data_IF_239255160963
#
_entry.id   IF_239255160963
#
_cell.length_a   1.000
_cell.length_b   1.000
_cell.length_c   1.000
_cell.angle_alpha   90.00
_cell.angle_beta   90.00
_cell.angle_gamma   90.00
#
_symmetry.space_group_name_H-M   'P 1'
#
loop_
_entity.id
_entity.type
_entity.pdbx_description
1 polymer ?
#
# COMPACT_ATOMS: atom_id res chain seq x y z
N UNK A 1 -59.37 -7.46 -22.71
CA UNK A 1 -59.75 -7.62 -24.20
C UNK A 1 -58.60 -7.16 -25.30
N UNK A 2 -57.96 -7.80 -25.75
CA UNK A 2 -57.96 -8.47 -26.15
C UNK A 2 -56.91 -8.92 -27.32
N UNK A 3 -55.60 -9.17 -27.76
CA UNK A 3 -55.20 -8.79 -29.52
C UNK A 3 -56.23 -9.66 -30.22
N UNK A 4 -55.26 -9.22 -31.28
CA UNK A 4 -54.87 -9.91 -32.68
C UNK A 4 -53.82 -9.30 -33.03
N UNK A 5 -52.83 -10.06 -33.61
CA UNK A 5 -52.11 -10.68 -34.49
C UNK A 5 -52.62 -10.34 -35.73
N UNK A 6 -51.46 -10.51 -36.78
CA UNK A 6 -50.17 -10.82 -37.03
C UNK A 6 -49.97 -10.64 -39.12
N UNK A 7 -49.14 -10.32 -39.41
CA UNK A 7 -48.57 -10.92 -40.79
C UNK A 7 -49.48 -10.30 -42.42
N UNK A 8 -48.70 -10.00 -43.59
CA UNK A 8 -48.17 -10.85 -43.93
C UNK A 8 -48.38 -10.41 -45.27
N UNK A 9 -46.96 -10.24 -45.90
CA UNK A 9 -46.34 -10.11 -47.21
C UNK A 9 -46.69 -10.56 -48.13
N UNK A 10 -47.11 -10.11 -49.61
CA UNK A 10 -47.26 -10.59 -50.38
C UNK A 10 -46.06 -10.83 -51.17
N UNK A 11 -45.61 -12.16 -52.00
CA UNK A 11 -45.22 -12.12 -52.78
C UNK A 11 -44.48 -11.49 -53.92
N UNK A 12 -43.91 -11.98 -54.59
CA UNK A 12 -43.40 -11.78 -56.16
C UNK A 12 -41.86 -12.52 -56.96
N UNK A 13 -42.52 -13.56 -57.02
CA UNK A 13 -40.65 -14.04 -58.02
C UNK A 13 -40.29 -13.54 -59.24
N UNK A 14 -39.17 -13.43 -59.49
CA UNK A 14 -38.34 -13.85 -60.70
C UNK A 14 -36.85 -13.97 -60.65
N UNK A 15 -36.62 -15.02 -60.50
CA UNK A 15 -35.88 -15.52 -61.72
C UNK A 15 -33.99 -15.59 -61.91
N UNK A 16 -33.32 -15.99 -61.87
CA UNK A 16 -32.08 -16.22 -62.49
C UNK A 16 -30.94 -16.73 -61.75
N UNK A 17 -30.41 -18.09 -63.01
CA UNK A 17 -29.11 -19.02 -62.62
C UNK A 17 -27.77 -17.84 -62.35
N UNK A 18 -26.55 -18.55 -61.99
CA UNK A 18 -25.21 -18.65 -62.02
C UNK A 18 -24.35 -18.65 -61.13
N UNK A 19 -24.08 -20.01 -60.83
CA UNK A 19 -22.35 -20.28 -60.33
C UNK A 19 -21.86 -19.13 -59.78
N UNK A 20 -21.39 -20.08 -58.30
CA UNK A 20 -20.17 -19.88 -57.46
C UNK A 20 -19.55 -18.24 -56.90
N UNK A 21 -19.25 -18.48 -55.70
CA UNK A 21 -17.93 -18.21 -55.15
C UNK A 21 -18.46 -17.80 -53.86
N UNK A 22 -17.34 -18.42 -52.65
CA UNK A 22 -16.91 -17.80 -51.66
C UNK A 22 -18.43 -17.40 -50.87
N UNK A 23 -18.11 -18.35 -49.27
CA UNK A 23 -18.92 -18.12 -48.16
C UNK A 23 -17.85 -17.10 -47.84
N UNK A 24 -18.25 -15.67 -47.77
CA UNK A 24 -17.71 -14.96 -46.62
C UNK A 24 -18.30 -15.27 -45.39
N UNK A 25 -17.74 -15.54 -44.43
CA UNK A 25 -17.84 -15.52 -42.59
C UNK A 25 -18.17 -14.46 -42.68
N UNK A 26 -19.53 -14.14 -42.06
CA UNK A 26 -19.47 -13.19 -40.91
C UNK A 26 -18.34 -12.92 -40.23
N UNK A 27 -17.52 -11.88 -40.43
CA UNK A 27 -16.72 -11.44 -39.16
C UNK A 27 -17.60 -11.13 -38.12
N UNK A 28 -17.64 -11.85 -37.24
CA UNK A 28 -18.58 -10.58 -35.79
C UNK A 28 -18.58 -9.29 -35.58
N UNK A 29 -19.07 -8.69 -35.57
CA UNK A 29 -19.50 -6.83 -35.70
C UNK A 29 -18.70 -7.09 -34.01
N UNK A 30 -17.54 -6.72 -33.51
CA UNK A 30 -17.17 -6.20 -32.04
C UNK A 30 -17.95 -5.24 -32.12
N UNK A 31 -19.65 -5.59 -30.79
CA UNK A 31 -20.60 -4.69 -30.05
C UNK A 31 -18.97 -3.76 -29.04
N UNK A 32 -18.94 -2.58 -29.95
CA UNK A 32 -18.34 -1.51 -29.02
C UNK A 32 -19.01 -0.80 -28.63
N UNK A 33 -19.15 -1.27 -27.52
CA UNK A 33 -19.71 -0.75 -25.74
C UNK A 33 -19.60 1.03 -25.88
N UNK A 34 -20.25 1.42 -26.30
CA UNK A 34 -20.51 3.40 -25.71
C UNK A 34 -18.65 3.62 -24.97
N UNK A 35 -17.85 3.80 -24.84
CA UNK A 35 -17.21 4.24 -23.98
C UNK A 35 -16.86 5.23 -23.69
N UNK A 36 -16.66 6.07 -22.27
CA UNK A 36 -16.91 7.96 -22.16
C UNK A 36 -15.53 7.46 -21.41
N UNK A 37 -14.83 8.86 -22.27
CA UNK A 37 -13.73 9.31 -21.66
C UNK A 37 -13.56 10.11 -20.41
N UNK A 38 -13.02 9.75 -18.94
CA UNK A 38 -13.44 10.94 -18.08
C UNK A 38 -12.27 11.23 -17.64
N UNK A 39 -12.26 12.62 -17.09
CA UNK A 39 -10.58 12.84 -16.86
C UNK A 39 -10.47 12.58 -14.89
N UNK A 40 -9.47 12.06 -15.08
CA UNK A 40 -8.84 11.53 -13.56
C UNK A 40 -9.40 12.53 -12.56
N UNK A 41 -9.19 13.28 -12.50
CA UNK A 41 -9.86 14.79 -11.63
C UNK A 41 -11.16 14.51 -11.30
N UNK A 42 -11.75 14.32 -11.84
CA UNK A 42 -13.55 13.78 -11.58
C UNK A 42 -13.66 12.57 -10.48
N UNK A 43 -12.71 11.81 -11.06
CA UNK A 43 -13.33 10.14 -10.45
C UNK A 43 -12.71 10.67 -9.17
N UNK A 44 -11.24 11.59 -8.89
CA UNK A 44 -10.91 11.66 -7.42
C UNK A 44 -11.60 12.77 -6.63
N UNK A 45 -12.33 13.61 -7.09
CA UNK A 45 -13.19 14.49 -6.75
C UNK A 45 -14.64 13.93 -5.90
N UNK A 46 -15.08 12.73 -7.32
CA UNK A 46 -16.02 11.82 -6.76
C UNK A 46 -15.43 11.11 -5.77
N UNK A 47 -14.81 10.16 -5.41
CA UNK A 47 -13.89 9.75 -4.22
C UNK A 47 -14.33 10.73 -3.24
N UNK A 48 -13.74 11.93 -3.24
CA UNK A 48 -14.18 12.91 -2.18
C UNK A 48 -15.07 12.53 -1.56
N UNK A 49 -16.18 13.06 -2.23
CA UNK A 49 -17.30 12.83 -2.05
C UNK A 49 -17.81 11.77 -1.01
N UNK A 50 -17.41 10.51 -1.90
CA UNK A 50 -17.65 9.31 -1.01
C UNK A 50 -17.20 8.99 0.21
N UNK A 51 -15.75 9.52 0.13
CA UNK A 51 -14.92 9.18 1.70
C UNK A 51 -15.57 10.21 2.79
N UNK A 52 -16.33 11.33 2.42
CA UNK A 52 -16.63 11.98 3.48
C UNK A 52 -17.89 11.66 3.62
N UNK A 53 -19.03 11.14 2.53
CA UNK A 53 -19.94 10.25 2.96
C UNK A 53 -19.93 9.14 3.95
N UNK A 54 -19.09 7.97 3.56
CA UNK A 54 -18.79 7.25 4.94
C UNK A 54 -18.37 7.90 6.15
N UNK A 55 -17.74 8.53 6.29
CA UNK A 55 -17.62 8.84 7.23
C UNK A 55 -18.79 9.98 7.78
N UNK A 56 -19.62 10.89 7.40
CA UNK A 56 -21.06 10.95 7.73
C UNK A 56 -21.93 10.34 8.23
N UNK A 57 -21.98 9.19 7.76
CA UNK A 57 -22.56 7.86 7.64
C UNK A 57 -22.25 7.08 8.93
N UNK A 58 -20.90 6.74 9.38
CA UNK A 58 -20.28 6.59 10.95
C UNK A 58 -21.12 7.08 11.97
N UNK A 59 -21.01 8.57 11.65
CA UNK A 59 -21.89 9.38 12.59
C UNK A 59 -23.09 9.56 12.75
N UNK A 60 -23.74 9.13 11.82
CA UNK A 60 -25.65 8.96 11.59
C UNK A 60 -25.64 7.93 12.54
N UNK A 61 -25.16 6.85 12.45
CA UNK A 61 -25.40 4.90 12.68
C UNK A 61 -24.90 5.30 14.44
N UNK A 62 -23.77 6.38 15.05
CA UNK A 62 -23.56 6.68 16.40
C UNK A 62 -25.19 7.23 16.95
N UNK A 63 -25.06 8.11 16.11
CA UNK A 63 -26.18 9.25 16.82
C UNK A 63 -27.69 8.24 16.95
N UNK A 64 -27.41 7.72 15.45
CA UNK A 64 -29.21 6.73 15.74
C UNK A 64 -28.88 5.60 16.89
N UNK A 65 -27.50 4.70 17.36
CA UNK A 65 -27.89 3.74 18.19
C UNK A 65 -28.01 4.82 19.80
N UNK A 66 -27.42 5.93 19.86
CA UNK A 66 -27.65 6.87 20.79
C UNK A 66 -29.56 7.75 21.55
N UNK A 67 -29.71 7.76 20.04
CA UNK A 67 -31.15 7.70 19.99
C UNK A 67 -32.18 6.61 20.58
N UNK A 68 -32.07 5.35 20.39
CA UNK A 68 -32.50 4.41 20.79
C UNK A 68 -34.21 4.13 19.94
N UNK A 69 -34.10 4.76 18.73
CA UNK A 69 -34.94 4.84 17.66
C UNK A 69 -34.84 3.67 16.55
N UNK A 70 -35.75 2.71 16.98
CA UNK A 70 -35.72 1.97 15.86
C UNK A 70 -35.88 1.87 14.43
N UNK A 71 -36.88 3.25 13.90
CA UNK A 71 -36.93 3.36 12.92
C UNK A 71 -36.06 3.92 12.32
N UNK A 72 -35.56 4.85 12.92
CA UNK A 72 -33.44 5.62 12.54
C UNK A 72 -33.14 4.47 12.57
N UNK A 73 -32.56 3.85 13.00
CA UNK A 73 -32.25 2.64 12.20
C UNK A 73 -32.13 1.72 11.69
N UNK A 74 -33.22 1.58 11.45
CA UNK A 74 -33.93 1.03 9.92
C UNK A 74 -33.64 1.70 8.76
N UNK A 75 -33.32 3.43 8.39
CA UNK A 75 -33.38 4.48 7.38
C UNK A 75 -31.70 4.16 7.58
N UNK A 76 -30.87 4.44 8.71
CA UNK A 76 -29.45 4.50 8.69
C UNK A 76 -29.03 3.18 8.25
N UNK A 77 -29.41 2.26 8.66
CA UNK A 77 -28.80 0.96 7.75
C UNK A 77 -29.51 0.76 6.12
N UNK A 78 -30.17 1.24 5.48
CA UNK A 78 -30.62 1.17 4.22
C UNK A 78 -29.57 2.41 3.62
N UNK A 79 -29.27 3.93 4.22
CA UNK A 79 -28.50 4.55 4.15
C UNK A 79 -27.17 3.87 3.67
N UNK A 80 -26.60 3.44 5.07
CA UNK A 80 -25.29 2.31 4.81
C UNK A 80 -25.31 1.61 3.86
N UNK A 81 -26.37 0.78 3.44
CA UNK A 81 -25.84 -0.25 2.53
C UNK A 81 -25.40 0.61 1.20
N UNK A 82 -26.61 1.57 0.68
CA UNK A 82 -26.68 2.33 -0.36
C UNK A 82 -25.16 3.29 -0.47
N UNK A 83 -24.59 3.39 0.73
CA UNK A 83 -23.10 3.96 0.81
C UNK A 83 -22.18 3.35 0.65
N UNK A 84 -22.57 2.29 0.76
CA UNK A 84 -21.62 1.00 0.11
C UNK A 84 -21.50 0.45 -1.39
N UNK A 85 -22.41 0.34 -1.74
CA UNK A 85 -22.79 0.32 -3.44
C UNK A 85 -22.15 0.86 -4.17
N UNK A 86 -22.66 2.49 -3.51
CA UNK A 86 -22.10 3.53 -4.68
C UNK A 86 -20.29 3.52 -4.29
N UNK A 87 -19.82 3.25 -3.23
CA UNK A 87 -18.11 3.76 -2.88
C UNK A 87 -17.44 2.34 -3.74
N UNK A 88 -18.41 0.91 -3.90
CA UNK A 88 -17.59 0.09 -4.77
C UNK A 88 -18.08 -0.04 -6.11
N UNK A 89 -18.98 0.61 -6.55
CA UNK A 89 -19.34 1.48 -7.84
C UNK A 89 -18.21 2.31 -8.21
N UNK A 90 -17.82 3.23 -7.68
CA UNK A 90 -17.41 4.60 -8.14
C UNK A 90 -15.39 3.45 -8.15
N UNK A 91 -15.34 3.09 -7.19
CA UNK A 91 -13.91 2.01 -6.91
C UNK A 91 -13.61 1.52 -8.61
N UNK A 92 -15.07 0.85 -8.95
CA UNK A 92 -14.54 -0.18 -10.39
C UNK A 92 -14.47 1.17 -11.26
N UNK A 93 -15.49 2.20 -11.37
CA UNK A 93 -15.21 3.22 -12.21
C UNK A 93 -13.22 3.64 -12.45
N UNK A 94 -12.52 3.45 -11.63
CA UNK A 94 -11.47 3.94 -11.14
C UNK A 94 -10.43 2.70 -11.75
N UNK A 95 -10.70 1.72 -11.21
CA UNK A 95 -9.74 0.57 -11.67
C UNK A 95 -9.36 0.88 -13.31
N UNK A 96 -7.93 0.07 -13.60
CA UNK A 96 -7.06 0.57 -14.31
C UNK A 96 -6.50 -1.99 -14.17
N UNK A 97 -6.04 -2.46 -15.41
CA UNK A 97 -5.72 -3.64 -15.78
C UNK A 97 -3.83 -3.00 -15.09
N UNK A 98 -3.68 -3.80 -14.30
CA UNK A 98 -2.32 -4.19 -14.01
C UNK A 98 -1.37 -4.72 -15.03
N UNK A 99 -1.58 -5.08 -16.38
CA UNK A 99 -1.05 -4.63 -18.01
C UNK A 99 -0.40 -3.39 -18.37
N UNK A 100 -0.60 -2.39 -17.65
CA UNK A 100 -0.84 -0.85 -18.21
C UNK A 100 0.88 -0.93 -17.46
N UNK A 101 1.44 -1.52 -16.08
CA UNK A 101 3.05 -1.58 -15.90
C UNK A 101 3.83 -2.79 -16.45
N UNK A 102 3.45 -3.49 -15.99
CA UNK A 102 3.41 -5.16 -16.82
C UNK A 102 4.02 -5.13 -18.12
N UNK A 103 3.64 -4.23 -19.39
CA UNK A 103 4.16 -4.40 -20.62
C UNK A 103 5.35 -3.75 -20.74
N UNK A 104 6.05 -3.03 -19.86
CA UNK A 104 7.01 -3.01 -19.82
C UNK A 104 8.55 -3.92 -19.15
N UNK A 105 8.09 -4.75 -18.45
CA UNK A 105 8.48 -5.55 -17.96
C UNK A 105 9.97 -6.73 -18.95
N UNK A 106 8.76 -7.30 -20.06
CA UNK A 106 9.59 -7.99 -21.19
C UNK A 106 11.00 -7.08 -21.64
N UNK A 107 10.82 -5.86 -21.62
CA UNK A 107 11.97 -5.15 -22.30
C UNK A 107 13.12 -4.83 -21.17
N UNK A 108 12.76 -4.56 -20.00
CA UNK A 108 13.62 -4.46 -18.61
C UNK A 108 13.99 -5.62 -18.81
N UNK A 109 13.80 -7.00 -18.63
CA UNK A 109 14.65 -8.02 -18.02
C UNK A 109 15.08 -8.47 -19.64
N UNK A 110 14.64 -8.24 -20.75
CA UNK A 110 15.47 -8.60 -21.94
C UNK A 110 16.99 -8.04 -21.97
N UNK A 111 16.66 -6.62 -21.13
CA UNK A 111 17.94 -5.56 -21.55
C UNK A 111 18.91 -6.04 -20.27
N UNK A 112 18.24 -6.48 -19.54
CA UNK A 112 19.51 -6.83 -18.07
C UNK A 112 19.69 -8.30 -18.11
N UNK A 113 19.23 -9.43 -18.98
CA UNK A 113 19.53 -10.14 -19.40
C UNK A 113 20.89 -10.55 -20.44
N UNK A 114 21.30 -9.00 -21.15
CA UNK A 114 22.07 -8.73 -21.87
C UNK A 114 23.01 -8.44 -21.39
N UNK A 115 22.92 -7.58 -20.46
CA UNK A 115 24.20 -6.39 -19.45
C UNK A 115 24.84 -8.12 -18.37
N UNK A 116 24.49 -8.96 -18.12
CA UNK A 116 24.26 -9.55 -16.97
C UNK A 116 24.82 -10.74 -17.56
N UNK A 117 24.88 -10.53 -19.16
CA UNK A 117 25.28 -12.33 -19.35
C UNK A 117 24.42 -13.60 -19.22
N UNK A 118 22.97 -13.14 -18.89
CA UNK A 118 22.19 -14.39 -18.45
C UNK A 118 20.91 -14.79 -19.57
N UNK A 119 20.64 -16.00 -19.19
CA UNK A 119 19.67 -16.24 -19.95
C UNK A 119 18.10 -16.26 -19.62
N UNK A 120 17.16 -16.03 -19.58
CA UNK A 120 15.74 -15.55 -18.51
C UNK A 120 14.73 -15.88 -19.75
N UNK A 121 13.69 -16.34 -19.18
CA UNK A 121 12.25 -16.34 -19.75
C UNK A 121 11.43 -15.58 -18.53
N UNK A 122 10.86 -14.84 -19.46
CA UNK A 122 9.80 -14.15 -18.31
C UNK A 122 8.22 -14.80 -18.94
N UNK A 123 7.57 -15.11 -17.68
CA UNK A 123 6.36 -15.50 -17.77
C UNK A 123 5.23 -14.47 -17.50
N UNK A 124 4.31 -13.71 -17.50
CA UNK A 124 3.09 -12.94 -17.18
C UNK A 124 2.04 -13.41 -17.26
N UNK A 125 1.43 -13.77 -16.16
CA UNK A 125 -0.19 -14.23 -16.12
C UNK A 125 -0.92 -13.08 -15.25
N UNK A 126 -2.10 -13.15 -15.66
CA UNK A 126 -3.07 -12.31 -14.51
C UNK A 126 -3.01 -11.08 -15.13
N UNK A 127 -2.74 -10.13 -16.29
CA UNK A 127 -2.32 -8.72 -16.40
C UNK A 127 -3.52 -8.43 -16.56
N UNK A 128 -4.76 -8.70 -16.94
CA UNK A 128 -5.91 -8.32 -16.77
C UNK A 128 -6.77 -8.19 -15.61
N UNK A 129 -5.90 -8.26 -14.42
CA UNK A 129 -6.64 -7.73 -12.97
C UNK A 129 -6.53 -6.79 -13.29
N UNK A 130 -7.71 -6.29 -12.60
CA UNK A 130 -7.90 -5.30 -11.73
C UNK A 130 -7.54 -3.98 -11.05
N UNK A 131 -6.34 -3.06 -10.78
CA UNK A 131 -6.10 -2.36 -9.62
C UNK A 131 -6.73 -0.67 -9.57
N UNK A 132 -6.40 -0.05 -8.52
CA UNK A 132 -6.82 1.01 -8.41
C UNK A 132 -5.53 2.02 -8.72
N UNK A 133 -6.10 2.98 -9.87
CA UNK A 133 -5.06 3.75 -10.73
C UNK A 133 -3.64 4.39 -9.91
N UNK A 134 -3.75 4.94 -8.36
CA UNK A 134 -2.88 5.73 -7.71
C UNK A 134 -2.01 4.37 -7.02
N UNK A 135 -2.96 3.18 -6.82
CA UNK A 135 -1.28 2.24 -6.72
C UNK A 135 -0.69 1.94 -7.92
N UNK A 136 -1.44 1.73 -9.03
CA UNK A 136 -0.76 1.41 -10.17
C UNK A 136 0.59 2.80 -10.37
N UNK A 137 -0.08 3.93 -10.43
CA UNK A 137 1.02 4.54 -10.68
C UNK A 137 2.71 4.60 -9.76
N UNK A 138 1.83 4.32 -8.40
CA UNK A 138 3.40 4.06 -7.38
C UNK A 138 3.81 2.38 -7.04
N UNK A 139 3.07 1.45 -7.76
CA UNK A 139 3.55 0.51 -7.67
C UNK A 139 4.90 -0.47 -8.68
N UNK A 140 4.71 0.85 -10.00
CA UNK A 140 5.66 0.05 -10.94
C UNK A 140 7.37 0.22 -10.54
N UNK A 141 7.84 1.15 -9.69
CA UNK A 141 9.30 1.07 -9.42
C UNK A 141 9.74 0.27 -8.27
N UNK A 142 8.57 -0.02 -7.12
CA UNK A 142 8.97 -1.50 -6.53
C UNK A 142 9.19 -2.54 -7.50
N UNK A 143 8.12 -3.03 -7.88
CA UNK A 143 7.91 -4.55 -8.79
C UNK A 143 9.32 -4.23 -9.59
N UNK A 144 9.75 -3.31 -10.49
CA UNK A 144 10.97 -2.85 -11.13
C UNK A 144 11.62 -3.63 -10.40
N UNK A 145 12.32 -3.40 -9.12
CA UNK A 145 13.49 -3.30 -8.62
C UNK A 145 13.52 -4.64 -7.57
N UNK A 146 11.90 -5.60 -7.38
CA UNK A 146 12.08 -7.01 -6.99
C UNK A 146 12.53 -7.53 -8.39
N UNK A 147 11.94 -7.76 -9.33
CA UNK A 147 12.29 -8.18 -10.78
C UNK A 147 14.20 -7.83 -11.03
N UNK A 148 14.78 -6.61 -10.81
CA UNK A 148 15.64 -6.27 -11.08
C UNK A 148 16.43 -7.56 -9.90
N UNK A 149 16.18 -7.50 -8.95
CA UNK A 149 16.62 -8.05 -7.83
C UNK A 149 17.08 -9.62 -8.26
N UNK A 150 15.67 -10.35 -8.35
CA UNK A 150 15.62 -11.76 -9.36
C UNK A 150 16.51 -12.10 -10.18
N UNK A 151 16.54 -10.81 -11.43
CA UNK A 151 17.34 -10.92 -12.55
C UNK A 151 19.25 -10.91 -12.01
N UNK A 152 19.31 -10.13 -10.84
CA UNK A 152 21.11 -9.55 -10.97
C UNK A 152 21.63 -10.91 -10.09
N UNK A 153 20.66 -10.83 -8.57
CA UNK A 153 21.15 -11.84 -7.33
C UNK A 153 20.24 -12.93 -7.51
N UNK A 154 19.10 -13.18 -7.71
CA UNK A 154 18.44 -14.55 -7.28
C UNK A 154 18.87 -15.68 -9.01
N UNK A 155 19.11 -15.00 -10.20
CA UNK A 155 19.05 -16.18 -11.25
C UNK A 155 20.23 -16.33 -11.33
N UNK A 156 20.56 -17.53 -11.73
CA UNK A 156 22.63 -18.07 -11.67
C UNK A 156 22.95 -18.02 -12.90
N UNK A 157 24.36 -17.57 -13.40
CA UNK A 157 24.37 -17.52 -14.85
C UNK A 157 24.25 -19.01 -15.69
N UNK A 158 24.45 -18.81 -16.83
CA UNK A 158 23.99 -20.18 -17.16
C UNK A 158 25.20 -21.85 -17.00
N UNK A 159 26.53 -20.86 -17.19
CA UNK A 159 27.28 -22.15 -16.54
C UNK A 159 26.74 -22.40 -14.80
N UNK A 160 27.00 -21.92 -13.97
CA UNK A 160 26.42 -22.17 -12.52
C UNK A 160 25.40 -22.62 -12.62
N UNK A 161 23.85 -22.62 -13.22
CA UNK A 161 22.88 -23.29 -13.12
C UNK A 161 22.85 -24.91 -13.85
N UNK A 162 23.93 -25.10 -14.93
CA UNK A 162 24.08 -26.56 -15.39
C UNK A 162 25.18 -27.05 -14.39
N UNK A 163 25.98 -26.62 -13.55
CA UNK A 163 26.65 -27.24 -11.99
C UNK A 163 25.59 -27.40 -11.25
N UNK A 164 24.30 -27.10 -10.98
CA UNK A 164 23.36 -27.04 -9.92
C UNK A 164 22.33 -28.18 -10.79
N UNK A 165 22.18 -28.73 -11.84
CA UNK A 165 21.74 -29.32 -12.31
C UNK A 165 20.58 -28.91 -13.22
N UNK A 166 20.57 -27.62 -13.15
CA UNK A 166 18.86 -27.07 -13.68
C UNK A 166 19.28 -26.76 -14.99
N UNK A 167 18.33 -25.81 -15.64
CA UNK A 167 18.16 -25.07 -17.54
C UNK A 167 18.74 -23.94 -16.88
N UNK A 168 19.54 -24.11 -18.32
CA UNK A 168 20.57 -22.89 -18.57
C UNK A 168 19.92 -21.66 -18.75
N UNK A 169 18.51 -21.88 -19.34
CA UNK A 169 17.63 -21.04 -18.86
C UNK A 169 16.72 -20.29 -17.93
N UNK A 170 16.88 -19.52 -17.17
CA UNK A 170 16.03 -19.05 -15.75
C UNK A 170 14.60 -19.12 -15.79
N UNK A 171 13.92 -18.68 -14.91
CA UNK A 171 12.32 -18.59 -15.62
C UNK A 171 11.98 -17.98 -14.60
N UNK A 172 11.46 -16.32 -15.09
CA UNK A 172 10.73 -15.79 -13.93
C UNK A 172 9.47 -15.55 -14.54
N UNK A 173 8.51 -15.40 -13.36
CA UNK A 173 7.25 -15.33 -13.65
C UNK A 173 6.77 -14.41 -12.73
N UNK A 174 5.60 -13.39 -13.01
CA UNK A 174 4.99 -12.31 -12.44
C UNK A 174 3.61 -12.49 -13.07
N UNK A 175 2.87 -12.94 -11.55
CA UNK A 175 1.75 -13.23 -11.65
C UNK A 175 0.94 -12.51 -10.64
N UNK A 176 -0.18 -11.41 -11.43
CA UNK A 176 -1.73 -11.15 -11.11
C UNK A 176 -2.85 -11.69 -10.89
N UNK A 177 -3.43 -11.80 -9.18
CA UNK A 177 -4.78 -12.01 -8.93
C UNK A 177 -5.52 -11.95 -7.93
N UNK A 178 -7.02 -11.10 -8.57
CA UNK A 178 -7.78 -11.03 -7.20
C UNK A 178 -7.80 -12.19 -5.89
N UNK A 179 -7.48 -11.96 -5.08
CA UNK A 179 -7.71 -12.84 -3.67
C UNK A 179 -9.18 -12.10 -2.66
N UNK A 180 -10.20 -11.84 -2.69
CA UNK A 180 -11.60 -11.29 -2.27
C UNK A 180 -10.93 -9.87 -2.52
N UNK A 181 -10.88 -8.89 -1.21
CA UNK A 181 -10.73 -7.74 -1.48
C UNK A 181 -9.49 -7.03 -1.43
N UNK A 182 -8.26 -8.00 -1.79
CA UNK A 182 -6.99 -7.89 -2.06
C UNK A 182 -6.48 -8.69 -3.55
N UNK A 183 -5.39 -7.00 -4.11
CA UNK A 183 -5.06 -8.16 -5.04
C UNK A 183 -3.27 -8.39 -4.71
N UNK A 184 -3.05 -9.73 -5.26
CA UNK A 184 -2.13 -10.32 -5.24
C UNK A 184 -0.99 -10.32 -6.41
N UNK A 185 0.27 -10.03 -6.46
CA UNK A 185 1.27 -9.64 -7.14
C UNK A 185 2.40 -10.86 -6.91
N UNK A 186 2.75 -11.38 -7.16
CA UNK A 186 3.81 -12.63 -6.99
C UNK A 186 4.81 -12.40 -8.01
N UNK A 187 5.37 -11.86 -7.88
CA UNK A 187 7.40 -12.42 -8.52
C UNK A 187 7.95 -13.75 -8.05
N UNK A 188 8.11 -14.97 -8.93
CA UNK A 188 8.79 -15.97 -8.43
C UNK A 188 10.00 -16.43 -9.42
N UNK A 189 11.28 -16.72 -8.93
CA UNK A 189 12.48 -17.11 -10.12
C UNK A 189 12.76 -17.96 -9.62
N UNK A 190 13.64 -19.02 -10.16
CA UNK A 190 14.09 -20.12 -10.36
C UNK A 190 15.45 -20.34 -10.13
N UNK A 191 15.92 -19.21 -9.28
CA UNK A 191 17.26 -18.85 -9.38
C UNK A 191 18.17 -19.36 -7.92
N UNK A 192 19.15 -19.28 -7.31
CA UNK A 192 19.82 -19.82 -5.87
C UNK A 192 19.02 -19.76 -4.43
N UNK A 193 17.92 -19.10 -4.28
CA UNK A 193 17.02 -18.80 -3.37
C UNK A 193 18.12 -18.01 -1.98
N UNK A 194 17.88 -17.32 -0.91
CA UNK A 194 18.04 -17.18 0.10
C UNK A 194 18.99 -17.95 0.42
N UNK A 195 20.66 -17.77 1.22
CA UNK A 195 21.24 -18.71 1.70
C UNK A 195 21.22 -18.11 3.34
N UNK A 196 20.27 -18.96 3.69
CA UNK A 196 19.86 -18.58 4.95
C UNK A 196 20.99 -18.45 6.11
N UNK A 197 21.82 -19.04 6.60
CA UNK A 197 23.13 -19.18 6.91
C UNK A 197 24.10 -17.79 6.06
N UNK A 198 24.15 -17.60 5.54
CA UNK A 198 24.51 -16.12 4.77
C UNK A 198 23.52 -15.03 5.26
N UNK A 199 23.11 -15.12 5.32
CA UNK A 199 22.16 -14.59 6.10
C UNK A 199 21.80 -13.62 7.21
N UNK A 200 22.30 -15.08 7.88
CA UNK A 200 22.50 -15.13 9.80
C UNK A 200 23.73 -14.41 9.89
N UNK A 201 24.79 -14.84 8.98
CA UNK A 201 25.55 -14.32 9.64
C UNK A 201 26.42 -12.70 9.00
N UNK A 202 25.21 -12.33 8.45
CA UNK A 202 26.02 -10.88 7.39
C UNK A 202 24.77 -9.81 8.47
N UNK A 203 23.75 -10.53 9.54
CA UNK A 203 22.88 -10.12 10.11
C UNK A 203 23.40 -9.92 11.74
N UNK A 204 23.96 -10.84 12.31
CA UNK A 204 24.94 -10.80 12.80
C UNK A 204 26.43 -10.01 13.40
N UNK A 205 27.24 -10.18 12.11
CA UNK A 205 28.06 -9.28 11.90
C UNK A 205 28.06 -7.59 11.72
N UNK A 206 26.86 -7.84 11.38
CA UNK A 206 26.31 -6.04 11.24
C UNK A 206 25.60 -5.47 12.44
N UNK A 207 25.46 -6.19 13.47
CA UNK A 207 24.96 -5.85 14.93
C UNK A 207 23.49 -5.44 14.78
N UNK A 208 22.79 -6.56 13.60
CA UNK A 208 21.31 -6.20 13.44
C UNK A 208 20.78 -7.51 14.47
N UNK A 209 21.26 -8.37 14.74
CA UNK A 209 20.79 -9.03 15.94
C UNK A 209 22.09 -9.96 16.22
N UNK A 210 21.78 -10.56 17.75
CA UNK A 210 22.44 -11.17 18.42
C UNK A 210 23.04 -12.94 17.63
N UNK A 211 23.70 -13.02 17.95
CA UNK A 211 24.28 -14.26 17.89
C UNK A 211 23.20 -15.44 18.62
N UNK A 212 22.62 -15.49 19.98
CA UNK A 212 21.86 -16.11 20.56
C UNK A 212 20.08 -16.00 19.83
N UNK A 213 20.02 -14.64 19.49
CA UNK A 213 18.76 -14.32 19.14
C UNK A 213 18.28 -14.96 17.75
N UNK A 214 19.26 -14.91 16.86
CA UNK A 214 20.02 -15.52 15.82
C UNK A 214 19.23 -16.92 14.87
N UNK A 215 20.24 -17.41 16.45
CA UNK A 215 19.66 -19.15 16.62
C UNK A 215 18.17 -19.55 16.72
N UNK A 216 17.28 -18.76 17.44
CA UNK A 216 16.08 -18.86 17.77
C UNK A 216 14.75 -18.83 16.58
N UNK A 217 15.73 -17.72 15.76
CA UNK A 217 15.01 -17.34 14.25
C UNK A 217 14.41 -19.14 13.40
N UNK A 218 13.00 -18.76 13.34
CA UNK A 218 12.66 -19.86 11.92
C UNK A 218 13.47 -19.54 10.82
N UNK A 219 12.90 -20.18 9.67
CA UNK A 219 13.68 -19.43 8.70
C UNK A 219 12.56 -18.67 7.96
N UNK A 220 11.39 -18.27 8.19
CA UNK A 220 10.57 -16.97 7.36
C UNK A 220 11.44 -15.99 8.28
N UNK A 221 11.33 -15.71 9.52
CA UNK A 221 12.09 -14.89 10.62
C UNK A 221 13.65 -14.30 9.89
N UNK A 222 14.39 -15.50 9.66
CA UNK A 222 15.40 -15.14 9.33
C UNK A 222 15.22 -13.89 7.47
N UNK A 223 14.30 -14.80 6.70
CA UNK A 223 14.27 -13.72 5.55
C UNK A 223 13.53 -12.63 5.47
N UNK A 224 12.56 -12.57 6.82
CA UNK A 224 12.53 -10.83 7.21
C UNK A 224 13.27 -10.04 7.12
N UNK A 225 14.77 -10.43 7.93
CA UNK A 225 15.69 -9.78 8.12
C UNK A 225 16.04 -8.62 6.52
N UNK A 226 16.22 -9.40 5.93
CA UNK A 226 16.02 -8.79 4.18
C UNK A 226 15.98 -7.40 4.24
N UNK A 227 14.64 -6.85 4.79
CA UNK A 227 13.84 -5.81 4.66
C UNK A 227 14.36 -4.71 5.85
N UNK A 228 15.16 -5.55 6.43
CA UNK A 228 16.14 -4.18 7.14
C UNK A 228 17.12 -3.67 6.52
N UNK A 229 16.82 -1.99 7.15
CA UNK A 229 17.53 -1.16 6.60
C UNK A 229 19.23 -1.38 6.57
N UNK A 230 20.27 -1.08 5.34
CA UNK A 230 21.58 -1.97 5.81
C UNK A 230 21.86 -2.92 5.56
N UNK A 231 21.22 -3.88 5.72
CA UNK A 231 21.56 -5.52 5.42
C UNK A 231 21.24 -5.50 4.31
N UNK A 232 20.67 -5.17 3.38
CA UNK A 232 20.76 -5.64 1.80
C UNK A 232 21.70 -4.50 1.29
N UNK A 233 22.69 -3.96 1.47
CA UNK A 233 23.33 -2.64 0.87
C UNK A 233 24.49 -3.58 0.23
N UNK A 234 24.32 -4.14 -1.24
CA UNK A 234 25.46 -4.32 -1.52
C UNK A 234 26.40 -3.48 -2.31
N UNK A 235 28.00 -3.14 -1.89
CA UNK A 235 28.81 -2.87 -2.10
C UNK A 235 29.43 -2.04 -3.51
N UNK A 236 27.83 -2.16 -4.50
CA UNK A 236 28.18 -0.93 -5.65
C UNK A 236 27.24 -0.10 -5.56
N UNK A 237 27.51 1.23 -5.76
CA UNK A 237 26.41 2.21 -6.11
C UNK A 237 26.52 2.07 -7.85
N UNK A 238 25.67 1.63 -7.92
CA UNK A 238 25.43 1.80 -9.82
C UNK A 238 24.89 3.09 -10.51
N UNK A 239 24.90 3.43 -11.33
CA UNK A 239 24.74 4.99 -11.59
C UNK A 239 23.80 5.69 -11.96
N UNK A 240 22.93 4.92 -11.22
CA UNK A 240 21.56 5.67 -11.85
C UNK A 240 20.43 5.72 -11.05
N UNK A 241 20.94 5.95 -9.49
CA UNK A 241 19.32 6.55 -8.41
C UNK A 241 19.81 7.03 -7.27
N UNK A 242 21.80 7.55 -7.15
CA UNK A 242 21.95 8.19 -6.22
C UNK A 242 21.54 7.48 -4.85
N UNK A 243 21.18 6.88 -4.37
CA UNK A 243 21.06 6.05 -2.79
C UNK A 243 20.48 4.78 -3.05
N UNK A 244 21.16 3.95 -2.13
CA UNK A 244 21.36 2.27 -2.04
C UNK A 244 20.11 2.04 -1.82
N UNK A 245 19.26 1.25 -3.26
CA UNK A 245 17.86 1.18 -3.16
C UNK A 245 17.93 -0.90 -2.18
N UNK A 246 17.93 -0.64 -1.29
CA UNK A 246 17.48 -1.77 -0.37
C UNK A 246 16.29 -2.04 -0.36
N UNK A 247 15.91 -3.85 0.35
CA UNK A 247 14.66 -3.88 0.24
C UNK A 247 13.56 -3.45 1.41
N UNK A 248 14.39 -2.52 2.31
CA UNK A 248 13.22 -1.85 2.87
C UNK A 248 12.63 -0.33 1.72
N UNK A 249 13.02 -0.13 1.15
CA UNK A 249 12.65 0.97 0.41
C UNK A 249 11.39 0.59 -0.47
N UNK A 250 11.83 -0.93 -0.65
CA UNK A 250 10.12 -1.45 -1.35
C UNK A 250 9.66 -1.87 -0.50
N UNK A 251 9.67 -2.33 1.10
CA UNK A 251 8.71 -3.02 1.51
C UNK A 251 8.04 -1.46 2.37
N UNK A 252 9.01 -0.18 2.22
CA UNK A 252 8.30 0.78 3.14
C UNK A 252 7.16 1.44 2.05
N UNK A 253 7.46 1.52 0.65
CA UNK A 253 6.63 1.62 -0.53
C UNK A 253 5.71 1.02 -0.68
N UNK A 254 5.64 -0.76 -0.61
CA UNK A 254 4.15 -1.22 -0.57
C UNK A 254 3.57 -0.97 0.80
N UNK A 255 4.41 -0.84 2.13
CA UNK A 255 2.86 -0.36 3.14
C UNK A 255 3.18 0.89 3.00
N UNK A 256 3.37 2.10 2.37
CA UNK A 256 2.84 2.93 1.76
C UNK A 256 1.65 3.26 1.45
N UNK A 257 1.29 2.17 0.26
CA UNK A 257 0.27 1.83 -0.39
C UNK A 257 -1.04 1.04 0.51
N UNK A 258 -0.76 0.78 1.98
CA UNK A 258 -1.81 0.32 2.62
C UNK A 258 -1.34 -1.55 2.32
N UNK A 259 -0.77 -1.97 1.79
CA UNK A 259 0.06 -3.45 1.43
C UNK A 259 0.96 -3.99 1.87
N UNK A 260 0.70 -5.33 2.17
CA UNK A 260 1.57 -6.04 2.84
C UNK A 260 2.96 -7.14 1.99
N UNK A 261 4.11 -7.18 2.25
CA UNK A 261 5.40 -8.17 1.40
C UNK A 261 5.49 -9.43 1.84
N UNK A 262 5.80 -10.20 1.79
CA UNK A 262 6.03 -11.34 1.91
C UNK A 262 7.47 -11.71 1.08
N UNK A 263 8.20 -12.49 1.56
CA UNK A 263 9.18 -13.93 1.10
C UNK A 263 9.00 -14.86 1.37
N UNK A 264 8.80 -15.88 -0.10
CA UNK A 264 9.57 -17.38 0.26
C UNK A 264 10.40 -17.92 -0.27
N UNK A 265 11.78 -18.24 0.02
CA UNK A 265 12.77 -18.71 -0.33
C UNK A 265 13.25 -20.12 0.27
N UNK A 266 13.35 -20.59 -0.92
CA UNK A 266 14.39 -22.05 -0.53
C UNK A 266 15.33 -22.11 -1.20
N UNK A 267 16.83 -22.33 -1.03
CA UNK A 267 18.05 -22.56 -0.78
C UNK A 267 18.36 -23.72 -2.30
N UNK A 268 18.57 -22.93 -3.35
CA UNK A 268 18.92 -23.88 -4.27
C UNK A 268 17.31 -23.89 -5.24
N UNK A 269 16.37 -23.43 -4.91
CA UNK A 269 15.21 -24.09 -5.31
C UNK A 269 14.89 -22.71 -6.16
N UNK A 270 14.69 -21.72 -5.70
CA UNK A 270 14.18 -20.40 -6.27
C UNK A 270 13.65 -19.63 -4.90
N UNK A 271 13.17 -18.34 -5.36
CA UNK A 271 12.55 -17.20 -4.42
C UNK A 271 11.21 -16.73 -5.37
N UNK A 272 9.83 -16.92 -4.45
CA UNK A 272 9.14 -16.40 -4.20
C UNK A 272 8.61 -14.69 -3.36
N UNK A 273 8.28 -13.53 -4.22
CA UNK A 273 7.73 -12.55 -3.14
C UNK A 273 6.45 -12.11 -3.54
N UNK A 274 6.03 -11.63 -2.77
CA UNK A 274 4.04 -11.92 -2.75
C UNK A 274 3.78 -10.55 -2.04
N UNK A 275 3.39 -9.77 -3.19
CA UNK A 275 2.92 -8.44 -2.72
C UNK A 275 0.90 -8.21 -2.70
N UNK A 276 0.30 -8.16 -1.52
CA UNK A 276 -1.06 -8.06 -1.06
C UNK A 276 -1.43 -6.43 -1.07
N UNK A 277 -1.94 -6.36 -2.15
CA UNK A 277 -2.24 -4.85 -1.78
C UNK A 277 -3.96 -4.65 -1.90
N UNK A 278 -4.64 -3.60 -0.94
CA UNK A 278 -5.89 -3.36 -1.02
C UNK A 278 -6.71 -2.80 -2.60
N UNK A 279 -7.75 -2.98 -2.46
CA UNK A 279 -8.37 -2.55 -3.68
C UNK A 279 -8.66 -0.69 -3.79
N UNK A 280 -8.41 -0.78 -2.35
CA UNK A 280 -9.00 0.35 -2.46
C UNK A 280 -7.82 1.44 -1.52
N UNK A 281 -7.39 2.94 -1.55
CA UNK A 281 -6.80 3.80 -0.52
C UNK A 281 -6.72 3.38 1.28
N UNK A 282 -6.03 2.77 1.69
CA UNK A 282 -6.44 2.41 2.99
C UNK A 282 -7.18 3.74 3.72
N UNK A 283 -8.71 3.15 4.58
CA UNK A 283 -8.90 4.15 5.46
C UNK A 283 -8.28 3.63 6.72
N UNK A 284 -7.85 4.71 7.06
CA UNK A 284 -7.12 3.97 8.65
C UNK A 284 -7.97 5.20 9.88
N UNK A 285 -7.81 4.45 10.76
CA UNK A 285 -8.40 5.05 11.98
C UNK A 285 -6.86 5.75 12.72
N UNK A 286 -6.86 7.45 13.29
CA UNK A 286 -6.71 7.93 13.65
C UNK A 286 -6.89 8.50 14.67
N UNK A 287 -5.98 9.35 15.54
CA UNK A 287 -6.35 10.18 16.74
C UNK A 287 -5.66 11.46 15.99
N UNK A 288 -6.80 12.66 15.98
CA UNK A 288 -6.61 13.63 15.50
C UNK A 288 -6.18 14.51 17.11
N UNK A 289 -5.19 15.39 16.38
CA UNK A 289 -4.19 16.13 17.63
C UNK A 289 -4.52 17.14 16.99
N UNK A 290 -4.19 18.08 18.47
CA UNK A 290 -3.52 19.67 17.51
C UNK A 290 -2.69 20.21 18.12
N UNK A 291 -1.90 21.09 17.50
CA UNK A 291 -0.60 21.59 17.49
C UNK A 291 -0.41 22.69 16.89
N UNK A 292 -0.27 24.04 18.21
CA UNK A 292 -0.51 25.61 17.41
C UNK A 292 -2.15 25.68 17.40
N UNK A 293 -1.92 25.92 15.63
CA UNK A 293 -3.16 26.29 14.86
C UNK A 293 -3.23 25.04 14.39
N UNK A 294 -2.82 23.95 13.94
CA UNK A 294 -2.47 22.69 13.01
C UNK A 294 -3.19 21.84 13.76
N UNK A 295 -3.76 21.04 12.99
CA UNK A 295 -4.76 19.66 13.26
C UNK A 295 -3.58 18.25 12.44
N UNK A 296 -3.31 17.60 13.20
CA UNK A 296 -2.28 16.19 13.05
C UNK A 296 -3.11 15.17 13.23
N UNK A 297 -2.55 14.22 12.17
CA UNK A 297 -3.27 13.03 12.53
C UNK A 297 -2.31 11.75 12.66
N UNK A 298 -2.57 11.17 13.53
CA UNK A 298 -1.46 9.71 14.22
C UNK A 298 -2.13 8.68 14.04
N UNK A 299 -1.76 7.71 13.60
CA UNK A 299 -2.23 6.19 13.30
C UNK A 299 -2.60 5.69 15.03
N UNK A 300 -3.73 5.33 15.17
CA UNK A 300 -3.89 4.39 16.21
C UNK A 300 -3.39 3.09 16.58
N UNK A 301 -3.00 2.40 15.42
CA UNK A 301 -2.37 1.43 15.09
C UNK A 301 -0.49 1.62 16.47
N UNK A 302 -0.44 2.65 16.58
CA UNK A 302 1.01 2.83 17.01
C UNK A 302 0.52 3.83 18.71
N UNK A 303 -1.22 4.11 19.22
CA UNK A 303 -1.06 4.54 19.92
C UNK A 303 -1.39 3.33 21.14
N UNK A 304 -0.72 3.41 22.40
CA UNK A 304 -0.88 2.32 23.40
C UNK A 304 -2.10 2.91 24.33
N UNK A 305 -2.25 4.51 24.44
CA UNK A 305 -2.85 4.79 25.24
C UNK A 305 -2.68 6.19 25.58
N UNK A 306 -3.95 7.15 25.39
CA UNK A 306 -4.13 8.50 25.86
C UNK A 306 -3.92 8.77 27.11
N UNK A 307 -3.47 9.67 28.18
CA UNK A 307 -3.14 10.74 29.28
C UNK A 307 -3.06 11.69 29.56
N UNK A 308 -3.26 12.17 30.62
CA UNK A 308 -3.10 13.43 30.83
C UNK A 308 -1.95 13.55 31.68
N UNK A 309 -1.15 14.04 31.45
CA UNK A 309 0.64 14.48 32.65
C UNK A 309 0.40 15.42 33.37
N UNK A 310 0.71 15.79 34.76
CA UNK A 310 1.09 16.91 35.47
C UNK A 310 2.66 17.99 34.92
N UNK A 311 2.34 18.77 34.40
CA UNK A 311 3.34 19.38 33.57
C UNK A 311 4.58 19.35 34.80
N UNK A 312 4.25 19.54 36.32
CA UNK A 312 5.49 18.89 37.26
C UNK A 312 6.09 17.59 37.68
N UNK A 313 5.52 17.03 36.50
CA UNK A 313 5.78 15.61 36.59
C UNK A 313 6.86 15.10 35.71
N UNK A 314 7.19 16.18 34.89
CA UNK A 314 8.04 16.26 33.80
C UNK A 314 9.69 16.37 34.23
N UNK A 315 10.47 15.98 34.22
CA UNK A 315 11.37 15.66 34.82
C UNK A 315 12.57 15.22 34.06
N UNK A 316 13.93 16.45 33.75
CA UNK A 316 14.80 16.22 32.89
C UNK A 316 15.85 15.40 33.43
N UNK A 317 16.42 14.86 32.50
CA UNK A 317 17.32 13.67 32.98
C UNK A 317 18.33 14.37 31.43
N UNK A 318 19.78 14.45 32.04
CA UNK A 318 20.74 14.27 31.16
C UNK A 318 19.80 15.35 29.70
N UNK A 319 19.21 16.46 29.87
CA UNK A 319 18.65 17.13 28.83
C UNK A 319 17.68 16.59 28.16
N UNK A 320 17.17 15.37 28.49
CA UNK A 320 16.37 14.74 28.01
C UNK A 320 14.97 14.42 28.91
N UNK A 321 13.64 15.37 28.56
CA UNK A 321 12.34 15.21 29.60
C UNK A 321 12.07 14.07 28.99
N UNK A 322 11.56 13.09 30.82
CA UNK A 322 11.12 11.83 30.92
C UNK A 322 9.81 12.26 31.67
N UNK A 323 9.18 11.22 31.85
CA UNK A 323 8.07 10.98 32.93
C UNK A 323 7.65 9.57 33.44
N UNK A 324 7.24 9.67 34.50
CA UNK A 324 7.10 8.09 35.49
C UNK A 324 6.00 7.98 35.48
N UNK A 325 5.57 7.08 34.57
CA UNK A 325 4.13 6.52 34.17
C UNK A 325 4.39 5.34 35.33
N UNK A 326 3.45 4.91 36.41
CA UNK A 326 3.25 4.13 36.87
C UNK A 326 4.96 3.11 37.66
N UNK A 327 5.94 3.56 37.40
CA UNK A 327 7.46 2.93 37.94
C UNK A 327 7.92 2.99 36.36
N UNK A 328 7.58 3.28 34.94
CA UNK A 328 7.70 2.94 33.93
C UNK A 328 8.43 4.61 33.64
N UNK A 329 9.80 4.44 33.36
CA UNK A 329 10.50 5.77 32.94
C UNK A 329 10.42 6.00 31.23
N UNK A 330 9.65 6.85 31.06
CA UNK A 330 9.22 7.41 29.63
C UNK A 330 9.64 8.52 29.23
N UNK A 331 10.57 8.36 27.78
CA UNK A 331 11.18 9.54 27.12
C UNK A 331 10.01 10.33 26.70
N UNK A 332 10.19 11.71 27.18
CA UNK A 332 8.80 12.64 26.58
C UNK A 332 9.33 13.47 25.08
N UNK A 333 8.57 13.31 24.29
CA UNK A 333 8.95 14.32 23.53
C UNK A 333 7.59 15.35 23.77
N UNK A 334 7.50 16.52 22.43
CA UNK A 334 6.79 17.24 22.06
C UNK A 334 6.23 17.35 20.70
N UNK A 335 4.65 17.61 20.44
CA UNK A 335 4.84 17.43 18.78
C UNK A 335 5.06 18.58 18.56
N UNK A 336 4.96 20.16 19.19
CA UNK A 336 5.31 21.45 18.35
C UNK A 336 6.61 21.89 18.10
N UNK A 337 7.44 20.92 18.69
CA UNK A 337 9.10 20.82 18.62
C UNK A 337 9.28 19.61 17.23
N UNK A 338 8.85 18.67 16.91
CA UNK A 338 8.71 17.71 16.37
C UNK A 338 8.05 18.47 14.99
N UNK A 339 6.88 19.18 15.00
CA UNK A 339 6.24 19.65 13.54
C UNK A 339 6.60 21.16 13.36
N UNK A 340 7.63 21.60 13.84
CA UNK A 340 8.03 23.31 14.02
C UNK A 340 7.27 24.44 14.03
N UNK A 341 6.08 23.90 14.75
CA UNK A 341 4.69 24.82 14.86
C UNK A 341 5.50 25.65 16.31
N UNK A 342 4.97 26.78 16.18
CA UNK A 342 5.30 27.84 16.95
C UNK A 342 4.51 27.37 18.39
N UNK A 343 5.00 27.51 19.14
CA UNK A 343 4.56 27.19 20.63
C UNK A 343 3.37 28.21 20.87
N UNK A 344 1.66 27.38 21.48
CA UNK A 344 0.95 28.51 21.24
C UNK A 344 1.01 29.55 22.80
N UNK A 345 0.26 30.81 22.31
CA UNK A 345 0.72 31.32 23.76
C UNK A 345 -0.26 31.38 24.59
N UNK A 346 -0.62 30.08 24.81
CA UNK A 346 -1.40 29.98 25.93
C UNK A 346 -0.77 29.57 27.07
N UNK A 347 -1.07 30.41 28.40
CA UNK A 347 -0.27 29.74 29.48
C UNK A 347 -0.19 28.72 29.54
N UNK A 348 0.85 28.06 30.59
CA UNK A 348 1.46 27.22 30.90
C UNK A 348 0.67 26.05 31.88
N UNK A 349 -0.36 25.24 31.01
CA UNK A 349 -1.23 24.19 31.11
C UNK A 349 -1.08 23.55 32.23
N UNK A 350 -1.60 23.16 34.01
CA UNK A 350 -1.25 22.32 34.69
C UNK A 350 -1.17 21.07 34.55
N UNK A 351 -1.92 20.44 33.50
CA UNK A 351 -2.20 19.86 32.93
C UNK A 351 -1.53 19.71 31.19
N UNK A 352 -0.57 18.49 30.77
CA UNK A 352 -0.46 18.13 29.08
C UNK A 352 -1.07 16.83 28.60
N UNK A 353 -1.93 16.99 27.78
CA UNK A 353 -2.41 16.25 27.19
C UNK A 353 -1.45 15.22 26.30
N UNK A 354 -1.21 13.46 26.59
CA UNK A 354 -0.23 12.76 26.21
C UNK A 354 -0.77 11.38 25.70
N UNK A 355 0.00 11.10 24.51
CA UNK A 355 -0.07 9.87 24.17
C UNK A 355 0.92 8.86 24.20
N UNK A 356 0.88 8.09 24.53
CA UNK A 356 2.07 6.68 24.65
C UNK A 356 2.29 6.29 23.48
N UNK A 357 3.06 6.46 22.77
CA UNK A 357 3.32 5.69 21.42
C UNK A 357 4.28 4.66 21.16
N UNK A 358 3.81 3.54 20.66
CA UNK A 358 4.00 2.09 20.96
C UNK A 358 4.78 2.03 19.76
N UNK A 359 6.33 1.32 19.01
CA UNK A 359 6.65 0.87 18.01
C UNK A 359 7.81 0.02 18.40
N UNK A 360 7.43 -1.40 18.62
CA UNK A 360 7.71 -2.29 18.31
C UNK A 360 7.99 -2.84 20.49
N UNK A 361 9.25 -2.69 20.57
CA UNK A 361 9.73 -2.57 22.17
C UNK A 361 9.90 -0.61 22.82
N UNK A 362 10.12 0.01 22.01
CA UNK A 362 9.67 0.78 22.65
C UNK A 362 8.45 1.96 23.00
N UNK A 363 8.99 2.58 23.72
CA UNK A 363 7.88 3.37 23.95
C UNK A 363 8.04 4.81 24.32
N UNK A 364 7.35 5.98 23.91
CA UNK A 364 7.35 7.13 23.79
C UNK A 364 6.34 8.27 24.27
N UNK A 365 6.34 8.95 25.14
CA UNK A 365 4.56 9.92 25.72
C UNK A 365 4.99 11.34 24.50
N UNK A 366 3.83 11.49 23.96
CA UNK A 366 3.94 12.81 22.73
C UNK A 366 3.18 13.42 23.64
N UNK A 367 3.64 14.28 23.80
CA UNK A 367 2.88 15.74 24.54
C UNK A 367 2.49 16.54 23.10
N UNK A 368 0.76 16.82 23.19
CA UNK A 368 0.21 17.49 22.16
C UNK A 368 -0.16 18.86 22.61
N UNK A 369 -0.91 19.65 21.75
CA UNK A 369 -1.46 20.49 22.93
C UNK A 369 -2.56 20.77 23.10
N UNK A 370 -3.48 19.27 22.43
CA UNK A 370 -4.63 19.31 22.22
C UNK A 370 -5.07 17.43 22.10
N UNK A 371 -5.78 16.47 22.25
CA UNK A 371 -6.46 15.66 22.10
C UNK A 371 -7.95 16.07 21.51
N UNK A 372 -7.97 15.78 19.93
CA UNK A 372 -9.73 15.98 19.30
C UNK A 372 -10.57 14.89 19.40
N UNK A 373 -10.16 13.88 18.71
CA UNK A 373 -10.59 12.86 18.46
C UNK A 373 -10.41 11.36 17.92
N UNK A 374 -11.12 10.45 17.87
CA UNK A 374 -10.68 9.26 17.01
C UNK A 374 -11.43 9.77 15.42
N UNK A 375 -10.79 9.37 14.60
CA UNK A 375 -11.96 9.59 13.27
C UNK A 375 -11.07 8.30 12.29
N UNK A 376 -11.52 8.08 11.16
CA UNK A 376 -11.45 7.39 10.06
C UNK A 376 -11.22 8.41 9.27
N UNK A 377 -10.02 8.45 8.48
CA UNK A 377 -9.51 8.94 7.33
C UNK A 377 -9.15 8.38 5.87
N UNK A 378 -8.85 8.78 5.12
CA UNK A 378 -8.52 8.63 3.77
C UNK A 378 -6.91 9.11 3.69
N UNK A 379 -5.46 8.47 3.97
CA UNK A 379 -4.23 9.08 3.53
C UNK A 379 -4.34 9.67 2.01
N UNK A 380 -3.48 10.35 1.66
CA UNK A 380 -3.07 10.33 0.36
C UNK A 380 -1.68 11.15 0.44
N UNK A 381 -1.00 10.62 -0.72
CA UNK A 381 0.57 11.74 -0.90
C UNK A 381 0.50 12.79 -1.22
N UNK A 382 1.09 13.98 -0.80
CA UNK A 382 1.12 15.17 -0.37
C UNK A 382 1.47 15.62 -2.21
N UNK A 383 2.04 14.48 -3.18
CA UNK A 383 2.24 14.78 -4.61
C UNK A 383 3.57 15.42 -4.46
N UNK A 384 4.18 14.92 -5.99
CA UNK A 384 5.70 14.94 -6.29
C UNK A 384 6.77 16.41 -5.89
N UNK A 385 5.55 17.61 -5.65
CA UNK A 385 5.85 18.78 -5.68
C UNK A 385 6.81 19.27 -3.95
N UNK A 386 6.28 18.23 -3.41
CA UNK A 386 6.59 18.38 -2.02
C UNK A 386 7.90 17.21 -1.38
N UNK A 387 7.78 16.71 -2.49
CA UNK A 387 8.93 15.70 -2.41
C UNK A 387 8.71 14.83 -0.83
N UNK A 388 9.21 13.88 -0.28
CA UNK A 388 9.09 13.31 1.11
C UNK A 388 9.89 14.39 1.98
N UNK A 389 8.38 13.93 2.78
CA UNK A 389 8.88 15.44 4.32
C UNK A 389 8.94 13.94 5.38
N UNK A 390 9.98 14.44 5.58
CA UNK A 390 10.59 13.68 7.17
C UNK A 390 9.43 13.68 8.47
N UNK A 391 9.33 12.56 8.90
CA UNK A 391 7.90 12.55 9.82
C UNK A 391 6.09 12.79 8.75
N UNK A 392 6.00 12.76 7.94
CA UNK A 392 4.94 13.06 6.94
C UNK A 392 5.15 11.66 6.49
N UNK A 393 3.85 11.07 6.50
CA UNK A 393 3.34 10.11 5.64
C UNK A 393 2.45 10.38 4.67
N UNK A 394 1.72 11.56 4.92
CA UNK A 394 0.46 11.78 3.71
C UNK A 394 -0.41 13.11 4.53
N UNK A 395 -1.28 13.14 3.70
CA UNK A 395 -2.65 14.33 4.17
C UNK A 395 -3.43 13.63 3.88
N UNK A 396 -4.83 14.49 4.53
CA UNK A 396 -5.63 14.09 4.22
C UNK A 396 -7.13 15.57 4.27
N UNK A 397 -7.85 15.25 3.84
CA UNK A 397 -9.37 16.60 4.12
C UNK A 397 -10.25 15.69 5.17
N UNK A 398 -10.27 17.08 6.46
CA UNK A 398 -11.44 16.33 7.96
C UNK A 398 -13.10 17.08 6.78
N UNK A 399 -13.97 16.67 7.39
CA UNK A 399 -15.01 16.89 6.86
C UNK A 399 -15.56 18.27 6.77
N UNK A 400 -14.56 19.17 7.41
CA UNK A 400 -14.78 20.67 7.57
C UNK A 400 -13.97 21.39 5.99
N UNK A 401 -13.42 20.26 5.77
CA UNK A 401 -12.54 20.85 4.72
C UNK A 401 -11.00 21.28 5.28
N UNK A 402 -10.89 21.10 6.41
CA UNK A 402 -9.28 21.64 6.36
C UNK A 402 -8.17 20.41 6.60
N UNK A 403 -7.13 20.52 5.91
CA UNK A 403 -6.55 19.92 6.17
C UNK A 403 -5.61 18.88 7.17
N UNK A 404 -5.28 17.92 7.05
CA UNK A 404 -4.72 17.58 8.82
C UNK A 404 -3.27 16.62 7.86
N UNK A 405 -2.03 16.79 8.27
CA UNK A 405 -1.07 16.06 8.00
C UNK A 405 -1.06 14.59 8.84
N UNK A 406 -0.85 13.30 8.19
CA UNK A 406 -0.79 12.40 8.51
C UNK A 406 0.58 12.00 9.25
N UNK A 407 1.01 11.94 10.32
CA UNK A 407 2.37 11.22 11.00
C UNK A 407 2.89 10.50 10.97
N UNK A 408 4.25 10.24 10.28
CA UNK A 408 5.07 8.72 10.63
C UNK A 408 5.55 8.78 11.61
N UNK A 409 5.14 7.99 12.66
CA UNK A 409 5.60 7.94 13.74
C UNK A 409 6.80 7.06 13.66
N UNK A 410 7.22 6.39 12.61
CA UNK A 410 8.46 5.33 13.02
C UNK A 410 9.83 6.30 12.46
N UNK A 411 9.37 7.43 12.44
CA UNK A 411 10.25 8.32 11.67
C UNK A 411 10.74 9.39 13.12
N UNK A 412 9.26 10.25 13.69
CA UNK A 412 9.01 11.01 14.05
C UNK A 412 9.68 10.69 15.83
N UNK A 413 9.32 9.40 16.24
CA UNK A 413 9.16 8.61 17.75
C UNK A 413 9.94 7.17 17.85
#
# INVERSE_FOLDING_TARGET
AGLPLSQSEEGTKETVRGTGVIRSGAVPRAVTSPTVRVEIKKLDDLMNIVAELVIQRSQLEQLSEALESKRLNEVVEHFSRLTVDLRDRVLRARMVQVDSVFSRFPRLVRDLSRDLSKEISLEIVGGDTELDRTVIDHIGDPLMHLIRNAVDHGIESPSERLQAGKPQEGRLTLRAYQESNTVVIVIEDDGRGYNLERLRQKAVDGGFVTEEESRRYTDEELIELVFIPGLSTAQQVTDVSGRGVGMDVVKNAIEGLGGVISIKSEYGVGTAVQVRLPLTLAIIQTMLVRSGDETYAIPTSYIEQTISVGSREVQNFRGQEVVNIRGDILPLLRLNRLVDTPVSSAPESPELDAIIIKIGEHRVLLVVDQLIRQQDIVIRPLGGYLGKIEGIAGGTVLGDGSIALVLDMRVVA
#
